data_IF_924216810513
#
_entry.id   IF_924216810513
#
_cell.length_a   1.000
_cell.length_b   1.000
_cell.length_c   1.000
_cell.angle_alpha   90.00
_cell.angle_beta   90.00
_cell.angle_gamma   90.00
#
_symmetry.space_group_name_H-M   'P 1'
#
loop_
_entity.id
_entity.type
_entity.pdbx_description
1 polymer ?
#
# COMPACT_ATOMS: atom_id res chain seq x y z
N UNK A 1 5.05 -60.22 -4.91
CA UNK A 1 3.79 -58.80 -5.40
C UNK A 1 2.68 -59.04 -4.95
N UNK A 2 2.29 -59.98 -4.01
CA UNK A 2 0.78 -59.87 -3.44
C UNK A 2 0.48 -59.39 -2.40
N UNK A 3 1.45 -58.97 -1.65
CA UNK A 3 1.91 -58.51 -0.54
C UNK A 3 1.78 -57.21 -0.13
N UNK A 4 3.05 -56.31 -1.63
CA UNK A 4 2.82 -55.25 -1.37
C UNK A 4 1.34 -54.36 -1.67
N UNK A 5 0.34 -54.84 -2.35
CA UNK A 5 -0.84 -54.41 -2.81
C UNK A 5 -1.59 -54.27 -1.10
N UNK A 6 -1.51 -55.20 -0.76
CA UNK A 6 -2.23 -55.05 0.41
C UNK A 6 -1.94 -54.31 1.49
N UNK A 7 -0.43 -53.57 1.89
CA UNK A 7 0.14 -53.10 2.54
C UNK A 7 -0.22 -51.60 1.98
N UNK A 8 -0.23 -51.20 0.99
CA UNK A 8 -0.99 -49.74 -0.04
C UNK A 8 -2.20 -49.78 0.42
N UNK A 9 -3.35 -50.43 0.30
CA UNK A 9 -4.75 -50.37 0.70
C UNK A 9 -5.02 -50.32 2.17
N UNK A 10 -4.07 -50.75 3.18
CA UNK A 10 -3.64 -50.45 4.22
C UNK A 10 -3.84 -49.53 4.66
N UNK A 11 -2.80 -48.40 4.16
CA UNK A 11 -2.50 -47.06 4.43
C UNK A 11 -3.27 -46.20 3.90
N UNK A 12 -3.74 -46.74 2.71
CA UNK A 12 -5.00 -45.18 1.96
C UNK A 12 -6.27 -45.87 2.97
N UNK A 13 -6.51 -46.75 3.52
CA UNK A 13 -7.63 -46.50 4.46
C UNK A 13 -7.84 -45.67 5.61
N UNK A 14 -6.48 -46.15 6.31
CA UNK A 14 -6.44 -44.98 7.11
C UNK A 14 -6.20 -43.98 7.85
N UNK A 15 -5.39 -43.52 5.98
CA UNK A 15 -5.37 -42.36 5.64
C UNK A 15 -6.60 -41.38 5.60
N UNK A 16 -7.29 -42.24 4.88
CA UNK A 16 -9.08 -41.51 4.39
C UNK A 16 -9.79 -41.34 5.66
N UNK A 17 -9.59 -42.75 6.59
CA UNK A 17 -10.54 -42.61 7.91
C UNK A 17 -9.92 -41.30 8.56
N UNK A 18 -8.66 -41.21 8.39
CA UNK A 18 -8.24 -40.00 9.69
C UNK A 18 -8.50 -38.74 8.68
N UNK A 19 -8.80 -38.54 7.49
CA UNK A 19 -9.24 -37.27 6.43
C UNK A 19 -10.42 -36.91 7.28
N UNK A 20 -11.21 -37.96 7.25
CA UNK A 20 -12.64 -38.46 7.38
C UNK A 20 -13.12 -37.75 8.52
N UNK A 21 -11.58 -38.06 9.60
CA UNK A 21 -12.73 -38.00 11.10
C UNK A 21 -12.00 -36.52 11.41
N UNK A 22 -11.08 -35.65 10.72
CA UNK A 22 -10.80 -34.50 11.34
C UNK A 22 -12.14 -33.70 10.54
N UNK A 23 -12.46 -33.85 9.13
CA UNK A 23 -13.49 -33.19 8.73
C UNK A 23 -14.77 -33.56 9.46
N UNK A 24 -14.86 -34.52 9.62
CA UNK A 24 -16.69 -34.43 10.75
C UNK A 24 -16.26 -33.83 11.88
N UNK A 25 -15.57 -34.08 12.64
CA UNK A 25 -15.01 -32.77 14.11
C UNK A 25 -14.83 -31.59 13.99
N UNK A 26 -14.97 -31.03 12.45
CA UNK A 26 -14.75 -29.59 12.67
C UNK A 26 -15.09 -28.95 11.39
N UNK A 27 -16.88 -29.28 11.51
CA UNK A 27 -18.00 -28.46 10.36
C UNK A 27 -17.27 -27.24 9.61
N UNK A 28 -16.84 -26.32 10.48
CA UNK A 28 -16.63 -24.77 10.46
C UNK A 28 -15.07 -24.64 9.53
N UNK A 29 -14.61 -25.98 9.62
CA UNK A 29 -13.36 -25.67 8.58
C UNK A 29 -13.80 -25.72 7.39
N UNK A 30 -15.03 -26.06 6.74
CA UNK A 30 -15.07 -26.16 5.11
C UNK A 30 -16.55 -24.65 5.01
N UNK A 31 -16.18 -23.62 5.27
CA UNK A 31 -16.82 -22.32 4.54
C UNK A 31 -17.22 -22.76 3.04
N UNK A 32 -18.19 -22.43 3.17
CA UNK A 32 -18.89 -22.65 1.25
C UNK A 32 -17.77 -21.49 0.68
N UNK A 33 -16.94 -22.49 -0.21
CA UNK A 33 -16.49 -21.02 -0.95
C UNK A 33 -17.42 -19.74 -1.21
N UNK A 34 -16.70 -18.63 -1.17
CA UNK A 34 -17.70 -17.34 -1.36
C UNK A 34 -18.29 -17.72 -3.10
N UNK A 35 -19.91 -17.10 -2.45
CA UNK A 35 -20.34 -17.42 -3.82
C UNK A 35 -19.87 -16.71 -5.15
N UNK A 36 -19.37 -16.88 -6.36
CA UNK A 36 -18.66 -16.40 -7.29
C UNK A 36 -19.63 -15.14 -7.91
N UNK A 37 -19.30 -14.35 -7.69
CA UNK A 37 -19.94 -13.05 -8.21
C UNK A 37 -20.05 -12.40 -9.64
N UNK A 38 -20.90 -12.08 -10.19
CA UNK A 38 -21.40 -11.88 -11.35
C UNK A 38 -21.67 -10.53 -11.38
N UNK A 39 -21.54 -9.94 -12.69
CA UNK A 39 -21.91 -8.45 -13.21
C UNK A 39 -23.36 -7.57 -12.52
N UNK A 40 -24.15 -8.73 -11.90
CA UNK A 40 -25.52 -8.83 -11.40
C UNK A 40 -25.34 -8.81 -10.03
N UNK A 41 -24.41 -9.40 -9.10
CA UNK A 41 -24.01 -9.30 -7.76
C UNK A 41 -24.55 -7.73 -7.29
N UNK A 42 -25.31 -7.91 -6.24
CA UNK A 42 -25.39 -6.31 -5.59
C UNK A 42 -24.41 -5.63 -4.88
N UNK A 43 -24.04 -4.24 -5.12
CA UNK A 43 -22.97 -3.74 -4.71
C UNK A 43 -22.99 -4.43 -3.34
N UNK A 44 -21.32 -4.80 -3.04
CA UNK A 44 -20.47 -5.33 -1.58
C UNK A 44 -20.42 -3.66 -1.07
N UNK A 45 -20.52 -3.75 0.30
CA UNK A 45 -19.84 -2.47 1.01
C UNK A 45 -18.74 -2.66 1.73
N UNK A 46 -17.11 -2.39 2.29
CA UNK A 46 -16.67 -2.75 2.93
C UNK A 46 -16.84 -1.25 4.23
N UNK A 47 -17.67 -1.81 5.19
CA UNK A 47 -18.10 -1.07 6.22
C UNK A 47 -17.11 -1.32 7.19
N UNK A 48 -16.66 0.04 8.32
CA UNK A 48 -15.72 0.16 9.22
C UNK A 48 -15.80 1.27 9.89
N UNK A 49 -14.65 1.32 10.62
CA UNK A 49 -14.25 2.48 11.63
C UNK A 49 -12.74 2.32 10.94
N UNK A 50 -12.29 3.35 10.33
CA UNK A 50 -11.34 3.80 9.73
C UNK A 50 -10.15 4.86 10.08
N UNK A 51 -10.12 4.57 11.57
CA UNK A 51 -9.15 5.75 12.44
C UNK A 51 -9.76 6.86 12.94
N UNK A 52 -10.96 6.31 13.70
CA UNK A 52 -11.78 7.12 14.22
C UNK A 52 -13.30 7.65 12.80
N UNK A 53 -12.93 7.19 11.71
CA UNK A 53 -14.27 7.99 10.95
C UNK A 53 -14.88 6.83 10.06
N UNK A 54 -16.34 6.56 10.77
CA UNK A 54 -17.15 5.08 9.96
C UNK A 54 -16.80 5.16 8.37
N UNK A 55 -16.73 4.30 7.94
CA UNK A 55 -16.76 4.44 6.66
C UNK A 55 -17.95 3.32 5.90
N UNK A 56 -18.12 3.79 4.76
CA UNK A 56 -18.86 2.80 3.61
C UNK A 56 -18.16 3.08 2.24
N UNK A 57 -17.55 2.05 2.13
CA UNK A 57 -16.49 1.88 0.66
C UNK A 57 -17.06 0.91 -0.34
N UNK A 58 -17.45 1.36 -1.61
CA UNK A 58 -17.75 0.03 -2.97
C UNK A 58 -16.51 -0.43 -2.52
N UNK A 59 -16.82 -2.00 -2.63
CA UNK A 59 -15.31 -2.84 -2.48
C UNK A 59 -14.92 -2.94 -3.84
N UNK A 60 -15.25 -2.41 -5.04
CA UNK A 60 -14.61 -2.11 -6.19
C UNK A 60 -13.53 -1.23 -6.22
N UNK A 61 -13.16 -0.32 -5.52
CA UNK A 61 -12.22 0.61 -5.15
C UNK A 61 -11.08 0.43 -4.40
N UNK A 62 -11.36 -0.51 -3.07
CA UNK A 62 -10.46 -0.75 -2.23
C UNK A 62 -10.09 -2.69 -2.57
N UNK A 63 -8.75 -3.12 -2.32
CA UNK A 63 -8.21 -4.31 -2.50
C UNK A 63 -7.11 -4.87 -0.61
N UNK A 64 -7.04 -6.16 -0.96
CA UNK A 64 -6.20 -6.33 0.60
C UNK A 64 -6.81 -5.59 2.05
N UNK A 65 -8.33 -5.73 1.90
CA UNK A 65 -8.85 -5.21 3.03
C UNK A 65 -8.99 -6.03 4.47
N UNK A 66 -8.25 -5.45 5.46
CA UNK A 66 -7.76 -6.24 6.54
C UNK A 66 -8.55 -5.46 7.69
N UNK A 67 -9.03 -6.45 8.82
CA UNK A 67 -9.38 -5.62 10.02
C UNK A 67 -8.39 -5.91 10.90
N UNK A 68 -8.63 -5.16 11.56
CA UNK A 68 -7.75 -5.88 13.39
C UNK A 68 -8.82 -6.73 14.14
N UNK A 69 -7.32 -7.49 14.47
CA UNK A 69 -8.25 -9.47 14.94
C UNK A 69 -8.19 -10.31 13.73
N UNK A 70 -8.09 -9.68 12.38
CA UNK A 70 -8.19 -10.43 11.28
C UNK A 70 -6.40 -11.26 11.50
N UNK A 71 -6.46 -12.32 11.09
CA UNK A 71 -5.26 -12.91 11.04
C UNK A 71 -4.44 -12.64 9.67
N UNK A 72 -2.63 -12.63 10.09
CA UNK A 72 -1.96 -11.96 9.72
C UNK A 72 -1.19 -12.36 8.16
N UNK A 73 -0.14 -12.54 7.48
CA UNK A 73 -0.28 -13.01 6.39
C UNK A 73 0.50 -14.35 6.36
N UNK A 74 -0.30 -15.21 6.01
CA UNK A 74 -0.31 -17.09 5.93
C UNK A 74 -0.69 -17.49 7.36
N UNK A 75 -0.59 -16.47 8.14
CA UNK A 75 -1.65 -17.27 9.43
C UNK A 75 -3.05 -18.09 9.12
N UNK A 76 -3.19 -18.87 9.76
CA UNK A 76 -4.92 -19.64 9.92
C UNK A 76 -5.89 -18.83 10.74
N UNK A 77 -7.03 -18.28 10.02
CA UNK A 77 -7.62 -17.83 11.12
C UNK A 77 -8.52 -18.89 12.20
N UNK A 78 -8.57 -18.80 13.51
CA UNK A 78 -8.73 -18.68 14.58
C UNK A 78 -10.62 -18.98 14.47
N UNK A 79 -11.04 -19.64 14.67
CA UNK A 79 -12.73 -19.06 14.49
C UNK A 79 -13.17 -18.97 13.71
N UNK A 80 -14.43 -18.66 13.57
CA UNK A 80 -15.72 -18.19 12.37
C UNK A 80 -15.35 -16.51 12.04
N UNK A 81 -15.10 -16.22 10.58
CA UNK A 81 -15.00 -15.18 9.94
C UNK A 81 -16.52 -14.13 10.93
N UNK A 82 -16.11 -12.64 11.66
CA UNK A 82 -17.17 -11.97 12.30
C UNK A 82 -17.66 -11.33 11.70
N UNK A 83 -18.77 -10.72 11.80
CA UNK A 83 -19.81 -9.96 11.10
C UNK A 83 -19.53 -8.53 11.24
N UNK A 84 -19.15 -7.65 10.05
CA UNK A 84 -18.66 -6.27 10.43
C UNK A 84 -19.92 -5.47 10.33
N UNK A 85 -18.99 -4.47 11.37
CA UNK A 85 -20.14 -3.30 11.67
C UNK A 85 -19.07 -1.96 11.51
N UNK A 86 -19.91 -0.66 11.62
CA UNK A 86 -18.92 0.68 11.44
C UNK A 86 -18.20 0.37 12.94
N UNK A 87 -18.05 -0.24 14.00
CA UNK A 87 -17.50 -0.27 14.65
C UNK A 87 -16.39 -1.53 14.36
N UNK A 88 -16.16 -2.15 13.55
CA UNK A 88 -14.94 -3.06 13.18
C UNK A 88 -13.72 -2.31 12.69
N UNK A 89 -12.89 -2.05 13.72
CA UNK A 89 -11.67 -1.30 13.07
C UNK A 89 -10.95 -1.98 11.77
N UNK A 90 -10.77 -1.01 10.80
CA UNK A 90 -10.15 -1.14 9.88
C UNK A 90 -8.48 -1.20 9.96
N UNK A 91 -7.74 -2.21 9.40
CA UNK A 91 -6.38 -2.04 9.65
C UNK A 91 -5.32 -1.95 8.71
N UNK A 92 -5.95 -2.45 7.35
CA UNK A 92 -4.94 -1.42 6.14
C UNK A 92 -6.26 -2.12 4.90
N UNK A 93 -5.76 -1.25 3.64
CA UNK A 93 -6.28 -1.62 2.77
C UNK A 93 -5.46 -0.82 1.32
N UNK A 94 -5.50 -1.62 0.32
CA UNK A 94 -4.66 -0.77 -0.82
C UNK A 94 -5.84 -0.29 -1.62
N UNK A 95 -5.78 1.01 -2.60
CA UNK A 95 -6.97 1.21 -3.50
C UNK A 95 -6.19 1.72 -4.59
N UNK A 96 -6.92 2.32 -5.95
CA UNK A 96 -6.30 3.03 -6.83
C UNK A 96 -7.10 3.84 -7.59
N UNK A 97 -6.07 5.37 -7.88
CA UNK A 97 -7.19 5.97 -8.27
C UNK A 97 -6.30 7.27 -8.73
N UNK A 98 -7.22 7.04 -10.17
CA UNK A 98 -6.63 8.08 -11.62
C UNK A 98 -6.86 9.88 -10.68
N UNK A 99 -5.66 10.65 -11.41
CA UNK A 99 -5.38 11.61 -10.91
C UNK A 99 -5.44 12.63 -12.16
N UNK A 100 -5.91 13.51 -12.38
CA UNK A 100 -6.70 14.72 -10.87
C UNK A 100 -8.09 14.29 -11.05
N UNK A 101 -8.63 13.61 -11.15
CA UNK A 101 -10.31 13.52 -10.69
C UNK A 101 -10.58 12.84 -10.09
N UNK A 102 -9.55 11.82 -9.34
CA UNK A 102 -10.32 10.65 -8.21
C UNK A 102 -10.85 9.46 -8.62
N UNK A 103 -10.86 9.37 -10.12
CA UNK A 103 -12.40 8.23 -10.89
C UNK A 103 -11.16 7.19 -10.15
N UNK A 104 -12.18 6.26 -9.75
CA UNK A 104 -11.71 4.06 -9.72
C UNK A 104 -11.85 3.54 -10.18
N UNK A 105 -11.47 2.46 -10.10
CA UNK A 105 -12.47 1.09 -11.17
C UNK A 105 -13.53 0.93 -10.68
N UNK A 106 -14.60 1.62 -10.05
CA UNK A 106 -16.18 1.15 -9.77
C UNK A 106 -16.35 2.36 -10.84
N UNK A 107 -15.68 3.04 -11.96
CA UNK A 107 -16.37 4.35 -12.41
C UNK A 107 -16.34 3.58 -14.16
N UNK A 108 -17.21 3.14 -14.96
CA UNK A 108 -17.50 2.36 -15.63
C UNK A 108 -16.56 3.20 -16.36
N UNK A 109 -16.33 4.75 -17.31
CA UNK A 109 -15.82 5.06 -17.86
C UNK A 109 -14.37 5.11 -17.59
N UNK A 110 -13.47 4.66 -16.54
CA UNK A 110 -12.92 4.75 -15.74
C UNK A 110 -11.81 2.87 -16.74
N UNK A 111 -12.54 2.55 -16.48
CA UNK A 111 -12.01 0.49 -16.44
C UNK A 111 -10.90 0.82 -17.70
N UNK A 112 -12.09 1.49 -19.10
CA UNK A 112 -11.19 1.06 -20.37
C UNK A 112 -9.47 2.25 -20.06
N UNK A 113 -9.38 3.29 -19.69
CA UNK A 113 -8.37 3.74 -19.30
C UNK A 113 -7.19 3.16 -18.79
N UNK A 114 -8.03 2.39 -17.20
CA UNK A 114 -7.27 1.55 -16.26
C UNK A 114 -6.41 0.67 -16.94
N UNK A 115 -7.21 -0.16 -18.05
CA UNK A 115 -6.47 -1.17 -18.65
C UNK A 115 -5.59 -0.61 -19.98
N UNK A 116 -5.57 0.69 -20.31
CA UNK A 116 -4.38 1.18 -21.15
C UNK A 116 -3.01 1.08 -20.20
N UNK A 117 -3.22 1.39 -19.16
CA UNK A 117 -2.11 2.02 -18.25
C UNK A 117 -1.57 0.86 -17.03
N UNK A 118 -2.50 -0.11 -17.21
CA UNK A 118 -2.10 -1.35 -15.68
C UNK A 118 -0.64 -2.31 -16.70
N UNK A 119 0.15 -2.42 -15.71
CA UNK A 119 1.74 -3.14 -15.91
C UNK A 119 0.96 -4.17 -16.84
N UNK A 120 -0.22 -5.39 -16.93
CA UNK A 120 -0.29 -6.63 -17.67
C UNK A 120 -0.15 -6.04 -18.68
N UNK A 121 -0.80 -4.82 -19.21
CA UNK A 121 -1.26 -4.59 -20.36
C UNK A 121 0.11 -3.34 -21.06
N UNK A 122 0.72 -2.44 -19.93
CA UNK A 122 1.31 -1.38 -20.73
C UNK A 122 2.95 -1.27 -20.38
N UNK A 123 2.92 -2.76 -19.97
CA UNK A 123 4.48 -3.35 -19.59
C UNK A 123 5.21 -3.58 -21.36
N UNK A 124 4.50 -3.17 -22.30
CA UNK A 124 4.93 -3.45 -23.76
C UNK A 124 5.02 -1.77 -24.25
N UNK A 125 4.91 -0.83 -23.52
CA UNK A 125 5.07 0.55 -24.25
C UNK A 125 5.61 1.69 -23.08
N UNK A 126 7.02 1.80 -22.90
CA UNK A 126 7.70 2.04 -22.37
C UNK A 126 7.17 4.12 -21.80
N UNK A 127 6.83 4.53 -22.92
CA UNK A 127 6.16 6.30 -22.75
C UNK A 127 5.02 6.31 -21.69
N UNK A 128 4.10 4.94 -21.62
CA UNK A 128 3.19 4.97 -20.68
C UNK A 128 3.52 5.06 -18.99
N UNK A 129 4.97 4.76 -18.80
CA UNK A 129 4.97 4.50 -17.42
C UNK A 129 5.57 5.53 -16.61
N UNK A 130 6.01 7.02 -17.07
CA UNK A 130 6.31 8.52 -16.83
C UNK A 130 4.91 9.02 -16.87
N UNK A 131 3.66 8.83 -17.90
CA UNK A 131 2.78 9.39 -17.47
C UNK A 131 1.67 8.54 -16.78
N UNK A 132 1.85 7.87 -16.14
CA UNK A 132 0.98 6.58 -15.93
C UNK A 132 -0.26 7.88 -14.58
N UNK A 133 -1.50 8.19 -15.13
CA UNK A 133 -1.88 8.86 -14.11
C UNK A 133 -2.71 7.95 -13.15
N UNK A 134 -2.76 6.82 -13.47
CA UNK A 134 -3.25 5.48 -11.78
C UNK A 134 -2.30 5.97 -11.06
N UNK A 135 -2.75 5.88 -9.89
CA UNK A 135 -1.69 6.14 -8.62
C UNK A 135 -2.43 4.89 -7.71
N UNK A 136 -1.06 4.31 -7.30
CA UNK A 136 -1.31 3.24 -6.38
C UNK A 136 -1.62 3.49 -4.70
N UNK A 137 -2.43 3.66 -3.76
CA UNK A 137 -2.61 3.96 -2.58
C UNK A 137 -2.75 3.05 -1.56
N UNK A 138 -2.00 2.87 -0.55
CA UNK A 138 -1.92 2.26 0.55
C UNK A 138 -2.62 3.19 1.92
N UNK A 139 -3.27 2.54 2.71
CA UNK A 139 -3.70 3.19 4.47
C UNK A 139 -3.27 2.00 5.04
N UNK A 140 -2.84 2.54 6.15
CA UNK A 140 -2.93 1.61 7.75
C UNK A 140 -3.14 2.80 8.74
N UNK A 141 -4.12 2.23 9.73
CA UNK A 141 -4.89 2.27 10.64
C UNK A 141 -4.88 1.11 11.74
N UNK A 142 -5.49 1.57 12.54
CA UNK A 142 -5.74 0.76 13.82
C UNK A 142 -4.84 0.08 14.39
N UNK A 143 -4.21 -1.26 14.23
CA UNK A 143 -3.18 -1.16 14.88
C UNK A 143 -2.54 -1.53 13.81
N UNK A 144 -2.27 -0.73 12.80
CA UNK A 144 -1.18 -0.55 11.60
C UNK A 144 -0.91 0.59 11.86
N UNK A 145 -1.32 1.79 12.58
CA UNK A 145 -1.26 3.14 12.61
C UNK A 145 0.01 3.52 13.06
N UNK A 146 0.65 4.29 12.80
CA UNK A 146 2.19 4.57 12.83
C UNK A 146 2.35 5.39 14.46
N UNK A 147 0.97 6.10 14.61
CA UNK A 147 0.65 6.82 15.66
C UNK A 147 1.09 8.17 15.26
N UNK A 148 0.83 9.31 16.64
CA UNK A 148 0.65 10.71 16.00
C UNK A 148 2.32 11.02 16.42
N UNK A 149 2.46 11.78 15.12
CA UNK A 149 4.14 11.69 14.91
C UNK A 149 4.96 11.33 14.12
N UNK A 150 4.32 9.92 13.36
CA UNK A 150 5.32 9.27 12.86
C UNK A 150 6.16 9.89 11.73
N UNK A 151 5.93 11.18 11.04
CA UNK A 151 6.41 11.47 10.24
C UNK A 151 7.89 11.98 10.69
N UNK A 152 7.46 12.93 11.75
CA UNK A 152 8.47 13.41 12.63
C UNK A 152 9.84 12.27 13.00
N UNK A 153 9.24 11.32 13.83
CA UNK A 153 9.71 10.49 14.22
C UNK A 153 10.78 9.38 13.22
N UNK A 154 9.84 9.50 11.33
CA UNK A 154 10.61 8.98 10.57
C UNK A 154 12.24 9.75 10.07
N UNK A 155 11.54 10.97 9.98
CA UNK A 155 12.65 12.36 10.09
C UNK A 155 13.81 12.20 10.41
N UNK A 156 13.09 12.42 11.98
CA UNK A 156 14.36 11.91 13.11
C UNK A 156 15.38 10.58 12.75
N UNK A 157 14.76 9.63 12.73
CA UNK A 157 15.46 8.22 12.20
C UNK A 157 16.14 8.17 10.98
N UNK A 158 15.94 9.11 10.15
CA UNK A 158 16.41 9.46 8.73
C UNK A 158 17.68 10.39 8.31
N UNK A 159 16.89 11.43 8.74
CA UNK A 159 17.72 12.63 7.82
C UNK A 159 18.29 13.08 9.26
N UNK A 160 18.27 13.41 10.53
CA UNK A 160 18.66 14.43 11.30
C UNK A 160 19.81 14.13 12.21
N UNK A 161 20.42 12.90 11.44
CA UNK A 161 21.81 11.53 12.02
C UNK A 161 22.24 11.53 11.16
N UNK A 162 22.27 12.01 9.83
CA UNK A 162 23.13 10.96 8.95
C UNK A 162 24.24 10.07 9.33
N UNK A 163 25.33 10.89 10.26
CA UNK A 163 26.43 10.23 10.51
C UNK A 163 26.43 8.96 11.13
N UNK A 164 25.09 8.46 11.68
CA UNK A 164 24.80 7.32 12.35
C UNK A 164 24.63 6.01 11.15
N UNK A 165 24.97 6.59 9.96
CA UNK A 165 24.04 5.79 8.53
C UNK A 165 25.12 5.68 7.55
N UNK A 166 25.51 4.45 7.13
CA UNK A 166 26.74 4.10 5.98
C UNK A 166 26.86 5.06 5.56
N UNK A 167 27.92 5.56 4.58
CA UNK A 167 27.89 6.98 3.64
C UNK A 167 26.96 6.70 2.60
N UNK A 168 26.50 5.32 2.09
CA UNK A 168 25.34 5.59 0.74
C UNK A 168 23.92 5.59 1.38
N UNK A 169 24.00 5.80 2.81
CA UNK A 169 22.25 6.27 3.09
C UNK A 169 22.50 7.74 4.57
N UNK A 170 23.27 8.01 4.08
CA UNK A 170 23.51 9.85 4.48
C UNK A 170 23.09 10.51 3.75
N UNK A 171 21.54 10.63 4.06
CA UNK A 171 20.78 11.89 3.55
C UNK A 171 21.68 13.24 3.41
N UNK A 172 21.74 13.89 3.08
CA UNK A 172 21.92 15.68 2.99
C UNK A 172 21.53 16.65 2.47
N UNK A 173 21.12 18.10 2.87
CA UNK A 173 20.04 18.90 2.20
C UNK A 173 21.20 19.49 1.11
N UNK A 174 20.17 19.83 0.31
CA UNK A 174 20.50 20.17 -1.53
C UNK A 174 19.19 21.14 -1.85
N UNK A 175 19.52 21.84 -2.55
CA UNK A 175 18.98 22.94 -3.31
C UNK A 175 17.43 21.91 -3.98
N UNK A 176 16.63 22.72 -3.79
CA UNK A 176 15.36 21.79 -4.28
C UNK A 176 14.96 22.89 -5.25
N UNK A 177 14.40 21.83 -6.40
CA UNK A 177 13.48 22.93 -7.39
C UNK A 177 12.56 22.67 -7.25
N UNK A 178 11.51 21.84 -6.26
CA UNK A 178 10.20 21.81 -6.05
C UNK A 178 9.43 22.48 -5.27
N UNK A 179 8.78 23.53 -5.55
CA UNK A 179 8.18 24.31 -4.62
C UNK A 179 7.92 23.84 -3.37
N UNK A 180 8.47 24.28 -2.23
CA UNK A 180 7.64 23.53 -1.22
C UNK A 180 8.42 22.67 -0.39
N UNK A 181 9.16 22.08 -0.80
CA UNK A 181 9.87 20.97 -0.50
C UNK A 181 11.13 21.18 -0.60
N UNK A 182 11.89 20.87 1.02
CA UNK A 182 13.31 20.58 1.13
C UNK A 182 13.78 19.12 0.49
N UNK A 183 14.92 19.27 -0.13
CA UNK A 183 15.70 18.01 -1.11
C UNK A 183 16.62 17.76 0.63
N UNK A 184 16.94 15.83 0.32
CA UNK A 184 17.83 15.52 0.85
C UNK A 184 18.27 14.84 0.23
N UNK A 185 19.60 13.85 0.10
CA UNK A 185 20.63 13.34 -1.19
C UNK A 185 21.37 12.42 -0.32
N UNK A 186 21.52 11.71 -0.87
CA UNK A 186 22.80 10.22 -0.81
C UNK A 186 23.90 11.16 -0.97
N UNK A 187 24.82 11.08 0.32
CA UNK A 187 26.22 11.43 0.25
C UNK A 187 26.89 10.63 -0.48
N UNK A 188 27.93 11.32 -1.48
CA UNK A 188 29.10 10.56 -1.89
C UNK A 188 29.24 9.86 -3.26
N UNK A 189 30.22 9.17 -3.39
CA UNK A 189 29.76 8.35 -4.51
C UNK A 189 30.48 6.79 -4.19
N UNK A 190 30.32 5.91 -4.83
CA UNK A 190 30.09 4.42 -4.73
C UNK A 190 31.68 4.18 -5.32
N UNK A 191 32.66 3.76 -4.24
CA UNK A 191 34.07 3.73 -5.07
C UNK A 191 34.54 2.57 -5.96
N UNK A 192 33.62 1.35 -5.87
CA UNK A 192 33.65 0.43 -7.18
C UNK A 192 33.35 1.19 -8.26
N UNK A 193 32.25 1.91 -8.42
CA UNK A 193 32.02 2.47 -9.42
C UNK A 193 32.25 3.96 -9.95
N UNK A 194 32.74 4.52 -8.98
CA UNK A 194 32.56 5.90 -9.16
C UNK A 194 31.35 6.67 -9.01
N UNK A 195 29.93 6.15 -9.19
CA UNK A 195 28.91 6.86 -9.73
C UNK A 195 28.37 7.51 -7.95
N UNK A 196 27.86 8.62 -8.33
CA UNK A 196 27.17 8.72 -7.15
C UNK A 196 26.11 7.90 -6.37
N UNK A 197 25.92 7.68 -5.04
CA UNK A 197 25.09 6.55 -4.22
C UNK A 197 23.96 7.42 -4.86
N UNK A 198 23.44 8.76 -5.05
CA UNK A 198 22.24 9.04 -5.16
C UNK A 198 21.53 8.24 -6.67
N UNK A 199 22.46 7.99 -7.36
CA UNK A 199 22.22 7.12 -8.41
C UNK A 199 22.00 5.49 -8.24
N UNK A 200 22.34 5.14 -7.53
CA UNK A 200 22.44 3.27 -7.40
C UNK A 200 21.73 3.35 -5.91
N UNK A 201 21.25 4.09 -4.72
CA UNK A 201 20.68 3.39 -3.88
C UNK A 201 18.67 3.24 -4.67
N UNK A 202 18.60 2.44 -4.25
CA UNK A 202 16.85 1.89 -4.48
C UNK A 202 15.90 3.59 -3.70
N UNK A 203 16.55 3.76 -2.53
CA UNK A 203 15.82 5.31 -1.92
C UNK A 203 15.77 6.37 -2.91
N UNK A 204 16.93 6.79 -3.72
CA UNK A 204 17.10 7.77 -4.19
C UNK A 204 17.06 9.59 -3.39
N UNK A 205 16.50 9.95 -3.63
CA UNK A 205 16.28 11.21 -3.10
C UNK A 205 14.63 11.45 -2.15
N UNK A 206 14.82 12.12 -1.22
CA UNK A 206 13.87 12.50 0.30
C UNK A 206 13.52 13.94 -0.09
N UNK A 207 12.35 14.13 -0.28
CA UNK A 207 11.81 15.47 -0.41
C UNK A 207 11.02 15.79 1.00
N UNK A 208 11.14 17.09 1.91
CA UNK A 208 9.98 16.98 2.53
C UNK A 208 9.75 18.12 2.79
N UNK A 209 8.45 18.08 3.39
CA UNK A 209 7.42 19.44 3.71
C UNK A 209 7.69 19.47 5.03
N UNK A 210 7.57 20.78 6.00
CA UNK A 210 7.10 20.67 6.66
C UNK A 210 6.11 22.07 7.35
N UNK A 211 5.05 22.15 7.64
CA UNK A 211 4.29 23.23 8.66
C UNK A 211 5.00 24.39 8.95
N UNK A 212 3.90 25.41 9.27
CA UNK A 212 4.46 26.48 9.87
C UNK A 212 4.83 26.28 11.72
N UNK A 213 4.94 25.12 12.20
CA UNK A 213 4.85 24.95 13.64
C UNK A 213 6.70 23.67 13.35
N UNK A 214 6.70 23.67 12.28
CA UNK A 214 8.31 22.82 11.72
C UNK A 214 7.97 21.23 11.92
N UNK A 215 6.33 21.22 12.34
CA UNK A 215 5.86 19.26 12.01
C UNK A 215 6.36 19.36 10.44
N UNK A 216 6.50 17.69 10.64
CA UNK A 216 6.64 16.84 8.99
C UNK A 216 5.51 16.61 8.60
N UNK A 217 4.53 17.04 7.38
CA UNK A 217 3.41 16.84 7.12
C UNK A 217 3.30 16.03 5.49
N UNK A 218 4.58 16.07 5.10
CA UNK A 218 4.72 14.98 3.92
C UNK A 218 6.27 15.04 3.94
N UNK A 219 6.43 13.03 3.50
CA UNK A 219 7.75 12.67 3.25
C UNK A 219 7.86 11.48 2.21
N UNK A 220 8.36 12.30 1.18
CA UNK A 220 8.69 11.95 -0.47
C UNK A 220 9.30 11.46 -0.71
N UNK A 221 9.59 10.60 -1.27
CA UNK A 221 11.33 9.26 -1.93
C UNK A 221 10.70 9.02 -3.24
N UNK A 222 11.75 9.46 -4.10
CA UNK A 222 11.74 9.20 -5.41
C UNK A 222 13.17 8.45 -5.82
N UNK A 223 12.43 7.18 -5.96
CA UNK A 223 13.87 6.63 -6.75
C UNK A 223 14.47 6.76 -8.14
N UNK A 224 15.80 6.66 -8.06
CA UNK A 224 16.25 6.62 -9.84
C UNK A 224 16.06 5.10 -10.60
N UNK A 225 15.51 5.50 -11.85
CA UNK A 225 15.65 4.09 -12.65
C UNK A 225 17.20 3.80 -12.53
N UNK A 226 17.65 2.36 -12.07
CA UNK A 226 18.55 1.74 -12.23
C UNK A 226 19.01 2.07 -13.82
N UNK A 227 20.62 2.25 -13.63
CA UNK A 227 21.86 2.74 -14.61
C UNK A 227 21.45 3.80 -15.02
N UNK A 228 20.62 4.83 -14.97
CA UNK A 228 19.91 6.19 -15.99
C UNK A 228 20.09 7.11 -14.37
N UNK A 229 19.85 8.40 -14.87
CA UNK A 229 19.79 9.55 -14.24
C UNK A 229 18.45 10.08 -13.90
N UNK A 230 17.18 9.34 -14.54
CA UNK A 230 15.69 9.74 -14.38
C UNK A 230 15.22 8.77 -13.06
N UNK A 231 14.39 9.63 -12.62
CA UNK A 231 13.31 8.95 -11.42
C UNK A 231 12.53 8.20 -12.07
N UNK A 232 12.44 7.23 -11.22
CA UNK A 232 11.24 6.06 -11.44
C UNK A 232 9.63 6.36 -11.26
N UNK A 233 9.89 7.12 -9.88
CA UNK A 233 8.63 7.21 -9.23
C UNK A 233 8.37 7.42 -7.79
N UNK A 234 7.38 8.35 -7.31
CA UNK A 234 8.00 8.75 -6.07
C UNK A 234 6.92 7.75 -4.94
N UNK A 235 7.39 7.25 -3.87
CA UNK A 235 6.51 7.29 -3.23
C UNK A 235 6.10 8.23 -1.81
N UNK A 236 4.55 8.66 -1.48
CA UNK A 236 4.67 9.80 -0.98
C UNK A 236 3.45 9.50 0.09
N UNK A 237 4.19 9.80 1.83
CA UNK A 237 4.06 9.54 2.89
C UNK A 237 3.07 10.63 3.35
N UNK A 238 2.00 11.08 3.67
CA UNK A 238 1.09 11.76 4.76
C UNK A 238 0.40 11.32 6.22
N UNK A 239 0.26 11.52 6.64
CA UNK A 239 -0.35 11.55 7.76
C UNK A 239 -2.56 12.24 7.73
N UNK A 240 -3.33 11.61 8.40
CA UNK A 240 -4.56 12.22 8.16
C UNK A 240 -4.74 12.91 9.62
N UNK A 241 -3.82 13.13 10.63
CA UNK A 241 -4.12 14.25 11.98
C UNK A 241 -4.60 15.59 12.02
N UNK A 242 -4.21 16.32 10.72
CA UNK A 242 -5.34 17.09 10.46
C UNK A 242 -6.74 17.40 10.61
N UNK A 243 -7.63 16.09 10.45
CA UNK A 243 -8.48 15.61 9.99
C UNK A 243 -9.22 15.10 11.54
N UNK A 244 -8.62 14.96 12.34
CA UNK A 244 -8.86 14.23 13.77
C UNK A 244 -9.03 12.75 13.54
N UNK A 245 -8.08 12.16 12.21
CA UNK A 245 -8.14 10.61 11.96
C UNK A 245 -6.95 9.75 12.25
N UNK A 246 -6.71 8.89 12.86
CA UNK A 246 -5.78 7.67 13.23
C UNK A 246 -5.30 7.19 11.75
N UNK A 247 -5.03 7.80 10.32
CA UNK A 247 -5.06 7.51 9.00
C UNK A 247 -3.23 7.82 8.61
N UNK A 248 -2.53 6.65 8.59
CA UNK A 248 -1.40 6.84 7.42
C UNK A 248 -1.40 6.60 6.19
N UNK A 249 -1.44 7.54 5.10
CA UNK A 249 -1.31 7.55 3.85
C UNK A 249 -0.03 7.17 3.23
N UNK A 250 0.33 6.02 2.40
CA UNK A 250 1.01 6.17 1.38
C UNK A 250 0.70 6.41 -0.04
N UNK A 251 1.41 6.50 -0.97
CA UNK A 251 0.95 6.71 -2.47
C UNK A 251 2.36 6.78 -3.45
N UNK A 252 2.21 5.86 -4.45
CA UNK A 252 2.91 5.49 -5.51
C UNK A 252 2.79 6.26 -6.51
N UNK A 253 3.25 7.05 -7.11
CA UNK A 253 2.88 8.11 -8.40
C UNK A 253 4.18 8.23 -9.67
N UNK A 254 4.20 8.39 -10.66
CA UNK A 254 5.16 8.77 -11.75
C UNK A 254 6.50 9.61 -11.34
N UNK A 255 7.32 10.25 -10.81
CA UNK A 255 7.68 11.15 -10.47
C UNK A 255 7.69 12.76 -11.21
N UNK A 256 7.39 12.57 -12.27
CA UNK A 256 6.47 13.66 -13.53
C UNK A 256 5.98 14.34 -12.69
N UNK A 257 4.77 13.86 -11.78
CA UNK A 257 3.93 14.69 -11.25
C UNK A 257 4.77 15.30 -9.37
N UNK A 258 5.63 15.15 -9.67
CA UNK A 258 6.22 15.20 -8.36
C UNK A 258 5.65 17.06 -8.14
N UNK A 259 6.43 17.67 -8.75
CA UNK A 259 5.54 19.12 -8.66
C UNK A 259 4.30 19.66 -8.53
N UNK A 260 3.26 18.46 -8.54
CA UNK A 260 1.91 18.11 -7.93
C UNK A 260 1.75 17.90 -6.19
N UNK A 261 2.85 17.99 -6.12
CA UNK A 261 2.64 17.00 -4.44
C UNK A 261 1.31 17.51 -3.00
N UNK A 262 1.64 19.04 -3.85
CA UNK A 262 0.12 19.12 -2.62
C UNK A 262 -0.79 19.09 -2.97
N UNK A 263 -1.04 19.48 -4.52
CA UNK A 263 -2.49 18.78 -5.17
C UNK A 263 -2.95 17.33 -4.83
N UNK A 264 -1.91 16.60 -4.99
CA UNK A 264 -2.01 15.40 -5.29
C UNK A 264 -2.46 15.11 -3.39
N UNK A 265 -1.49 15.23 -2.64
CA UNK A 265 -1.49 14.75 -1.11
C UNK A 265 -3.45 15.58 -0.54
N UNK A 266 -3.81 16.49 -1.13
CA UNK A 266 -5.20 17.45 -0.83
C UNK A 266 -6.14 16.45 -1.38
N UNK A 267 -6.13 16.49 -2.94
CA UNK A 267 -7.43 15.84 -3.56
C UNK A 267 -7.61 13.91 -2.41
N UNK A 268 -5.77 13.16 -2.67
CA UNK A 268 -6.33 12.00 -2.03
C UNK A 268 -7.02 11.84 -0.68
N UNK A 269 -6.49 12.88 -0.02
CA UNK A 269 -7.01 12.77 1.11
C UNK A 269 -8.66 13.38 1.25
N UNK A 270 -8.94 13.95 0.76
CA UNK A 270 -10.69 14.18 0.14
C UNK A 270 -11.23 13.25 -0.52
N UNK A 271 -10.61 12.53 -1.18
CA UNK A 271 -11.56 11.28 -1.93
C UNK A 271 -11.11 10.22 -0.44
N UNK A 272 -10.14 10.10 0.24
CA UNK A 272 -10.79 9.35 1.17
C UNK A 272 -11.49 9.71 2.51
N UNK A 273 -11.70 10.85 2.54
CA UNK A 273 -12.81 11.81 3.33
C UNK A 273 -13.99 11.29 3.09
N UNK A 274 -14.47 11.05 1.59
CA UNK A 274 -15.34 10.49 0.77
C UNK A 274 -15.94 9.69 1.25
N UNK A 275 -15.79 8.14 1.61
CA UNK A 275 -16.15 7.20 2.47
C UNK A 275 -16.94 7.09 3.57
N UNK A 276 -16.59 8.55 4.03
CA UNK A 276 -17.46 8.67 5.39
C UNK A 276 -19.29 8.29 5.05
N UNK A 277 -19.35 7.45 6.30
CA UNK A 277 -20.89 7.22 5.98
C UNK A 277 -21.64 8.43 6.80
#
# INVERSE_FOLDING_TARGET
MVLIVFGLLAVLSVGFASVCYVVIDNPELIAPPPPVRTANSPPEYVIGDLGGMPVKIDHRIVRFIEYDGDPGWGEMRRGPRPQRTYSSRLKSFAFEVRYPDMKTRADKDAQVDYEKYHPLFSSLRPEFRDTNPWFDGGIDAGDRYPGHGSLDRLYQGTILNPDQQPISAQLLPEPSLVSGLELYAPRGRNPATGNPWRFESSWGDTYIHRNHLGKVTAYIQCAYRLGTRRYSGCTHHWNMEQFDLDISVDIYYPATYLPEWRDIQERVSYFLLSFRS
#
